data_IF_192316314686
#
_entry.id   IF_192316314686
#
_cell.length_a   1.000
_cell.length_b   1.000
_cell.length_c   1.000
_cell.angle_alpha   90.00
_cell.angle_beta   90.00
_cell.angle_gamma   90.00
#
_symmetry.space_group_name_H-M   'P 1'
#
loop_
_entity.id
_entity.type
_entity.pdbx_description
1 polymer ?
#
# COMPACT_ATOMS: atom_id res chain seq x y z
N UNK A 1 -15.46 23.74 -3.28
CA UNK A 1 -16.09 24.73 -3.25
C UNK A 1 -15.02 26.30 -2.68
N UNK A 2 -15.01 26.43 -1.49
CA UNK A 2 -14.66 27.19 -1.02
C UNK A 2 -13.11 27.64 -1.39
N UNK A 3 -12.30 27.15 -2.53
CA UNK A 3 -11.21 27.36 -3.29
C UNK A 3 -11.32 28.43 -4.66
N UNK A 4 -13.06 27.93 -5.32
CA UNK A 4 -13.67 28.59 -5.98
C UNK A 4 -14.21 29.85 -5.49
N UNK A 5 -14.70 29.98 -4.26
CA UNK A 5 -15.39 30.94 -3.75
C UNK A 5 -14.07 32.10 -3.10
N UNK A 6 -13.02 31.34 -2.60
CA UNK A 6 -11.80 32.76 -2.19
C UNK A 6 -10.86 33.25 -3.53
N UNK A 7 -10.82 32.34 -4.69
CA UNK A 7 -10.32 33.40 -6.06
C UNK A 7 -11.16 33.02 -7.39
N UNK A 8 -12.29 33.42 -6.92
CA UNK A 8 -13.10 33.82 -8.12
C UNK A 8 -13.37 35.31 -7.90
N UNK A 9 -12.91 36.02 -8.93
CA UNK A 9 -13.01 37.42 -8.91
C UNK A 9 -14.78 37.80 -8.95
N UNK A 10 -15.53 36.79 -8.77
CA UNK A 10 -17.06 36.87 -9.08
C UNK A 10 -17.49 38.17 -7.84
N UNK A 11 -17.65 39.48 -8.10
CA UNK A 11 -18.57 40.86 -7.78
C UNK A 11 -19.76 40.10 -6.96
N UNK A 12 -19.19 40.03 -5.57
CA UNK A 12 -19.80 40.87 -4.49
C UNK A 12 -18.87 42.04 -4.49
N UNK A 13 -19.16 43.15 -4.73
CA UNK A 13 -18.43 43.71 -4.41
C UNK A 13 -18.27 44.70 -3.37
N UNK A 14 -19.04 44.27 -2.35
CA UNK A 14 -19.53 44.62 -0.84
C UNK A 14 -18.45 44.14 0.13
N UNK A 15 -17.35 42.98 -0.63
CA UNK A 15 -16.68 42.03 0.94
C UNK A 15 -15.55 43.17 0.57
N UNK A 16 -14.93 43.07 2.29
CA UNK A 16 -13.41 43.70 2.27
C UNK A 16 -12.28 42.40 2.32
N UNK A 17 -12.86 41.03 2.70
CA UNK A 17 -12.36 39.81 2.92
C UNK A 17 -12.78 38.58 2.46
N UNK A 18 -12.66 37.73 2.11
CA UNK A 18 -13.32 36.18 1.83
C UNK A 18 -11.62 35.28 1.70
N UNK A 19 -11.90 34.25 3.31
CA UNK A 19 -10.51 33.71 3.58
C UNK A 19 -11.08 32.23 3.83
N UNK A 20 -10.82 30.87 3.27
CA UNK A 20 -11.46 29.63 3.41
C UNK A 20 -10.52 29.30 4.88
N UNK A 21 -10.76 27.90 5.57
CA UNK A 21 -10.45 27.94 6.95
C UNK A 21 -10.44 26.24 6.93
N UNK A 22 -9.98 25.56 7.34
CA UNK A 22 -9.81 24.38 8.10
C UNK A 22 -10.42 24.10 9.48
N UNK A 23 -11.47 22.97 9.76
CA UNK A 23 -11.73 22.92 11.23
C UNK A 23 -12.29 21.62 11.26
N UNK A 24 -11.68 20.90 12.64
CA UNK A 24 -11.95 19.83 13.25
C UNK A 24 -11.94 19.61 14.25
N UNK A 25 -13.02 19.07 14.81
CA UNK A 25 -12.93 18.54 16.29
C UNK A 25 -12.16 17.53 16.28
N UNK A 26 -11.36 17.58 17.45
CA UNK A 26 -10.46 15.87 17.69
C UNK A 26 -9.75 15.40 19.33
N UNK A 27 -9.67 14.38 19.62
CA UNK A 27 -9.22 13.85 21.20
C UNK A 27 -7.94 14.29 20.63
N UNK A 28 -7.41 15.20 21.70
CA UNK A 28 -6.09 15.34 22.20
C UNK A 28 -5.41 14.79 23.69
N UNK A 29 -4.00 14.38 23.39
CA UNK A 29 -2.96 14.23 24.83
C UNK A 29 -2.47 15.47 25.15
N UNK A 30 -2.39 16.18 26.18
CA UNK A 30 -1.61 17.42 26.47
C UNK A 30 -1.70 17.08 27.74
N UNK A 31 -0.51 17.76 28.63
CA UNK A 31 -0.09 17.08 30.03
C UNK A 31 -0.54 16.55 30.52
N UNK A 32 -0.92 14.98 30.05
CA UNK A 32 -1.27 13.75 30.35
C UNK A 32 -2.46 13.91 30.75
N UNK A 33 -3.55 14.35 29.65
CA UNK A 33 -4.71 14.54 29.75
C UNK A 33 -5.52 14.82 28.67
N UNK A 34 -6.60 13.58 28.21
CA UNK A 34 -7.35 13.71 26.91
C UNK A 34 -7.99 14.92 27.26
N UNK A 35 -8.68 15.58 26.16
CA UNK A 35 -9.33 16.60 25.86
C UNK A 35 -9.69 16.75 24.19
N UNK A 36 -11.47 16.86 24.00
CA UNK A 36 -11.74 17.14 22.78
C UNK A 36 -11.45 18.92 22.36
N UNK A 37 -10.07 19.10 21.51
CA UNK A 37 -10.09 20.61 21.30
C UNK A 37 -10.28 20.69 20.20
N UNK A 38 -10.92 22.14 19.64
CA UNK A 38 -11.00 21.98 18.31
C UNK A 38 -10.00 22.90 17.27
N UNK A 39 -9.61 22.29 16.57
CA UNK A 39 -8.41 22.67 15.55
C UNK A 39 -8.61 23.55 14.42
N UNK A 40 -8.19 24.47 14.36
CA UNK A 40 -8.50 25.43 13.51
C UNK A 40 -7.16 26.08 12.51
N UNK A 41 -7.47 26.38 11.15
CA UNK A 41 -6.43 26.85 10.46
C UNK A 41 -6.11 27.95 10.52
N UNK A 42 -5.02 29.11 10.89
CA UNK A 42 -4.95 30.52 10.80
C UNK A 42 -5.61 30.90 9.61
N UNK A 43 -5.80 32.19 9.63
CA UNK A 43 -6.49 33.26 8.44
C UNK A 43 -6.00 34.34 8.94
N UNK A 44 -5.68 35.28 7.82
CA UNK A 44 -4.58 36.49 7.82
C UNK A 44 -5.39 37.53 8.04
N UNK A 45 -6.25 37.90 7.11
CA UNK A 45 -7.52 39.24 7.07
C UNK A 45 -8.83 38.72 7.62
N UNK A 46 -9.15 38.01 8.26
CA UNK A 46 -10.41 37.71 9.02
C UNK A 46 -10.08 36.33 9.93
N UNK A 47 -10.47 37.42 11.19
CA UNK A 47 -10.59 36.60 12.54
C UNK A 47 -9.13 36.13 13.11
N UNK A 48 -8.48 37.42 12.76
CA UNK A 48 -6.94 37.37 13.10
C UNK A 48 -6.79 37.43 15.19
N UNK A 49 -5.89 36.48 15.22
CA UNK A 49 -5.33 36.13 16.20
C UNK A 49 -4.63 37.35 17.29
N UNK A 50 -5.19 36.88 18.79
CA UNK A 50 -4.16 37.61 19.34
C UNK A 50 -3.55 37.42 19.99
N UNK A 51 -2.11 37.21 19.97
CA UNK A 51 -1.00 36.95 20.67
C UNK A 51 -1.04 37.08 22.25
N UNK A 52 -1.05 36.37 22.90
CA UNK A 52 -0.77 36.89 24.18
C UNK A 52 0.52 36.33 24.85
N UNK A 53 1.61 35.41 24.47
CA UNK A 53 2.20 35.29 24.43
C UNK A 53 2.81 34.01 23.89
N UNK A 54 4.38 34.20 24.24
CA UNK A 54 5.04 33.32 22.93
C UNK A 54 5.10 33.99 21.58
N UNK A 55 4.87 32.81 20.04
CA UNK A 55 5.24 33.56 18.86
C UNK A 55 4.11 32.45 18.04
N UNK A 56 4.38 32.98 17.20
CA UNK A 56 2.95 32.28 16.32
C UNK A 56 4.06 31.30 15.65
N UNK A 57 2.83 30.19 14.77
CA UNK A 57 3.78 28.70 14.00
C UNK A 57 4.30 29.50 13.01
N UNK A 58 5.12 28.98 12.65
CA UNK A 58 6.27 28.66 11.06
C UNK A 58 6.17 28.06 10.53
N UNK A 59 6.26 27.04 10.96
CA UNK A 59 6.11 25.59 10.07
C UNK A 59 4.74 24.92 10.29
N UNK A 60 4.58 23.50 9.77
CA UNK A 60 3.43 22.84 10.08
C UNK A 60 3.25 22.25 11.14
N UNK A 61 4.43 21.87 11.70
CA UNK A 61 4.44 20.63 13.29
C UNK A 61 4.65 21.98 14.34
N UNK A 62 3.91 22.90 14.25
CA UNK A 62 3.84 23.94 15.34
C UNK A 62 2.22 24.79 15.72
N UNK A 63 2.12 25.05 16.69
CA UNK A 63 0.56 25.59 16.76
C UNK A 63 0.05 26.47 18.23
N UNK A 64 -0.49 27.25 18.12
CA UNK A 64 -1.21 28.08 18.73
C UNK A 64 -1.93 27.72 19.74
N UNK A 65 -2.08 27.88 21.21
CA UNK A 65 -3.21 27.28 21.98
C UNK A 65 -4.11 28.71 22.76
N UNK A 66 -5.56 28.04 23.28
CA UNK A 66 -6.20 29.02 23.57
C UNK A 66 -5.31 29.06 25.21
N UNK A 67 -5.97 30.54 25.34
CA UNK A 67 -5.38 31.32 26.34
C UNK A 67 -6.01 30.87 27.63
N UNK A 68 -7.37 30.23 27.20
CA UNK A 68 -8.23 30.04 28.60
C UNK A 68 -7.92 28.64 29.42
N UNK A 69 -7.61 27.56 28.37
CA UNK A 69 -7.44 26.76 28.71
C UNK A 69 -5.95 26.15 29.03
N UNK A 70 -4.72 26.72 28.36
CA UNK A 70 -3.90 26.78 28.66
C UNK A 70 -2.36 28.04 29.03
N UNK A 71 -1.91 27.98 30.34
CA UNK A 71 -0.91 28.64 30.39
C UNK A 71 0.56 28.69 29.64
N UNK A 72 1.44 30.20 29.70
CA UNK A 72 2.28 29.92 29.65
C UNK A 72 3.48 28.41 29.95
N UNK A 73 3.22 28.18 30.95
CA UNK A 73 3.74 27.01 30.98
C UNK A 73 3.76 26.14 30.27
N UNK A 74 2.54 25.84 28.77
CA UNK A 74 2.64 24.96 27.99
C UNK A 74 3.62 25.14 26.70
N UNK A 75 4.20 26.47 26.61
CA UNK A 75 5.08 27.21 25.51
C UNK A 75 6.07 26.16 25.68
N UNK A 76 6.46 25.32 24.30
CA UNK A 76 7.77 24.27 23.99
C UNK A 76 7.03 23.02 24.56
N UNK A 77 6.06 22.85 25.16
CA UNK A 77 5.07 21.03 25.20
C UNK A 77 4.79 20.85 23.73
N UNK A 78 4.22 19.97 23.82
CA UNK A 78 4.07 19.37 22.54
C UNK A 78 2.12 18.63 22.81
N UNK A 79 1.20 18.88 21.93
CA UNK A 79 0.24 18.42 21.71
C UNK A 79 0.27 17.15 20.89
N UNK A 80 -0.68 16.17 21.39
CA UNK A 80 -0.45 15.19 20.71
C UNK A 80 -1.58 14.22 20.07
N UNK A 81 -2.44 14.31 19.03
CA UNK A 81 -3.62 13.46 18.61
C UNK A 81 -3.58 12.31 19.31
N UNK A 82 -5.10 11.62 19.98
CA UNK A 82 -5.06 10.78 20.80
C UNK A 82 -4.73 9.48 19.54
N UNK A 83 -4.79 8.56 20.25
CA UNK A 83 -4.66 7.06 19.67
C UNK A 83 -6.28 6.47 19.42
N UNK A 84 -6.85 7.15 20.18
CA UNK A 84 -8.31 6.67 20.46
C UNK A 84 -9.29 7.52 20.00
N UNK A 85 -8.73 8.02 18.76
CA UNK A 85 -9.45 9.09 17.55
C UNK A 85 -9.59 7.61 16.27
N UNK A 86 -10.47 8.01 15.50
CA UNK A 86 -10.65 7.28 14.27
C UNK A 86 -9.74 7.10 13.23
N UNK A 87 -8.74 6.74 12.63
CA UNK A 87 -8.13 7.04 11.70
C UNK A 87 -8.46 7.52 10.53
N UNK A 88 -9.86 7.76 9.98
CA UNK A 88 -10.44 8.71 8.78
C UNK A 88 -10.57 10.31 9.51
N UNK A 89 -10.56 10.40 11.01
CA UNK A 89 -10.43 11.90 11.94
C UNK A 89 -8.44 12.24 11.25
N UNK A 90 -7.78 10.83 11.81
CA UNK A 90 -6.63 11.55 12.16
C UNK A 90 -5.44 11.86 10.45
N UNK A 91 -6.42 11.28 9.49
CA UNK A 91 -5.98 11.20 8.21
C UNK A 91 -5.89 12.96 7.68
N UNK A 92 -6.95 13.49 8.29
CA UNK A 92 -6.91 15.10 7.83
C UNK A 92 -6.10 16.47 8.51
N UNK A 93 -4.97 15.28 9.17
CA UNK A 93 -3.75 15.67 9.47
C UNK A 93 -2.40 15.81 9.58
N UNK A 94 -1.41 17.18 9.07
CA UNK A 94 -0.56 16.28 8.24
C UNK A 94 0.59 15.60 9.36
N UNK A 95 0.36 15.90 10.49
CA UNK A 95 1.51 15.47 11.77
C UNK A 95 0.33 15.15 12.88
N UNK A 96 0.73 13.75 14.03
CA UNK A 96 0.32 12.59 14.76
C UNK A 96 0.69 14.59 16.51
N UNK A 97 1.40 15.18 16.27
CA UNK A 97 2.01 15.96 17.63
C UNK A 97 2.58 17.50 17.00
N UNK A 98 1.90 18.17 17.81
CA UNK A 98 2.37 19.76 17.33
C UNK A 98 2.80 20.60 18.37
N UNK A 99 4.00 20.89 18.13
CA UNK A 99 4.81 22.09 19.39
C UNK A 99 4.10 23.28 19.98
N UNK A 100 3.58 23.45 20.89
CA UNK A 100 3.00 24.40 21.26
C UNK A 100 4.47 25.64 21.35
N UNK A 101 3.91 26.88 20.35
CA UNK A 101 4.75 28.06 20.27
C UNK A 101 4.33 29.22 20.76
N UNK A 102 3.21 29.31 21.31
CA UNK A 102 2.46 30.16 21.57
C UNK A 102 0.43 30.44 22.36
N UNK A 103 0.12 31.19 23.08
CA UNK A 103 -0.88 31.21 23.54
C UNK A 103 -1.58 32.27 22.87
N UNK A 104 -2.59 32.15 22.33
CA UNK A 104 -4.07 33.41 21.72
C UNK A 104 -5.10 33.28 22.11
N UNK A 105 -5.82 34.23 21.78
CA UNK A 105 -6.92 34.59 21.72
C UNK A 105 -7.68 34.63 20.56
N UNK A 106 -8.80 34.12 20.62
CA UNK A 106 -9.82 33.84 19.07
C UNK A 106 -10.90 34.90 18.71
N UNK A 107 -11.07 35.80 18.01
CA UNK A 107 -12.26 36.52 17.59
C UNK A 107 -13.74 35.70 17.73
N UNK A 108 -13.22 34.78 17.31
CA UNK A 108 -14.56 33.21 17.09
C UNK A 108 -15.05 33.24 18.53
N UNK A 109 -14.61 33.26 19.74
CA UNK A 109 -14.63 32.68 21.13
C UNK A 109 -14.74 34.06 21.86
N UNK A 110 -15.33 34.48 21.81
CA UNK A 110 -16.04 35.86 23.34
C UNK A 110 -16.28 35.19 24.02
N UNK A 111 -17.00 34.05 24.59
CA UNK A 111 -17.34 32.93 25.41
C UNK A 111 -16.62 32.41 26.26
N UNK A 112 -16.53 32.01 27.58
CA UNK A 112 -15.82 30.79 28.05
C UNK A 112 -16.28 29.07 28.00
N UNK A 113 -17.53 28.94 26.70
CA UNK A 113 -17.66 27.76 26.20
C UNK A 113 -17.56 27.92 24.86
N UNK A 114 -16.84 26.79 24.51
CA UNK A 114 -16.13 26.27 23.28
C UNK A 114 -16.62 25.68 22.51
N UNK A 115 -18.08 25.49 22.54
CA UNK A 115 -19.19 24.62 21.86
C UNK A 115 -19.22 23.24 22.07
N UNK A 116 -20.16 22.56 21.44
CA UNK A 116 -20.33 21.04 22.02
C UNK A 116 -19.92 20.26 20.34
N UNK A 117 -19.76 19.01 20.76
CA UNK A 117 -18.76 17.99 19.73
C UNK A 117 -20.04 16.71 20.02
N UNK A 118 -19.76 15.92 18.91
CA UNK A 118 -20.32 14.02 19.28
C UNK A 118 -18.59 13.61 19.86
N UNK A 119 -17.87 14.21 20.20
CA UNK A 119 -16.82 13.38 20.65
C UNK A 119 -16.53 13.12 22.03
N UNK A 120 -16.27 12.48 23.18
CA UNK A 120 -15.97 12.40 24.27
C UNK A 120 -16.81 12.56 24.91
N UNK A 121 -17.22 13.70 25.45
CA UNK A 121 -17.92 13.75 26.65
C UNK A 121 -19.36 14.88 26.14
N UNK A 122 -19.26 15.05 25.02
CA UNK A 122 -20.04 16.25 24.24
C UNK A 122 -19.38 17.71 24.40
N UNK A 123 -18.66 17.99 24.67
CA UNK A 123 -17.67 19.22 25.13
C UNK A 123 -16.64 19.50 24.03
N UNK A 124 -16.53 20.84 23.68
CA UNK A 124 -15.04 21.12 23.01
C UNK A 124 -14.78 21.63 24.55
N UNK A 125 -13.29 21.58 24.72
CA UNK A 125 -12.32 21.54 25.86
C UNK A 125 -11.84 23.33 25.59
N UNK A 126 -11.33 23.73 24.70
CA UNK A 126 -10.37 24.46 24.29
C UNK A 126 -10.07 24.42 22.41
N UNK A 127 -9.22 25.67 22.05
CA UNK A 127 -8.93 25.26 20.48
C UNK A 127 -7.56 25.58 20.56
N UNK A 128 -7.02 24.97 19.01
CA UNK A 128 -5.87 25.40 18.63
C UNK A 128 -5.73 25.64 17.25
N UNK A 129 -4.70 26.51 16.93
CA UNK A 129 -4.63 27.05 15.45
C UNK A 129 -3.25 26.72 15.13
N UNK A 130 -3.29 25.94 13.68
CA UNK A 130 -2.13 25.57 12.70
C UNK A 130 -2.25 26.13 11.81
N UNK A 131 -1.26 26.33 10.76
CA UNK A 131 -0.52 26.56 9.70
C UNK A 131 -1.63 26.00 9.10
N UNK A 132 -2.38 26.28 7.43
CA UNK A 132 -3.03 25.40 6.74
C UNK A 132 -2.31 24.05 6.29
N UNK A 133 -0.69 24.30 6.04
CA UNK A 133 -0.12 23.39 5.74
C UNK A 133 -0.29 21.91 7.16
N UNK A 134 -0.93 22.65 8.16
CA UNK A 134 -0.84 21.44 9.11
C UNK A 134 -1.97 20.25 8.99
N UNK A 135 -2.71 20.60 8.04
CA UNK A 135 -3.74 19.78 7.70
C UNK A 135 -3.35 19.25 6.14
N UNK A 136 -3.67 17.77 5.87
CA UNK A 136 -3.62 16.95 5.19
C UNK A 136 -4.34 17.70 4.12
N UNK A 137 -5.85 17.93 4.14
CA UNK A 137 -6.56 18.06 3.05
C UNK A 137 -6.30 19.00 2.04
N UNK A 138 -6.72 19.12 0.94
CA UNK A 138 -7.25 20.45 0.21
C UNK A 138 -8.39 21.22 -0.24
N UNK A 139 -8.90 20.56 0.92
CA UNK A 139 -10.28 21.54 0.80
C UNK A 139 -10.55 22.50 2.19
N UNK A 140 -11.12 23.21 2.26
CA UNK A 140 -11.97 24.16 3.03
C UNK A 140 -13.23 23.65 4.25
N UNK A 141 -13.19 23.67 5.19
CA UNK A 141 -14.74 23.74 5.99
C UNK A 141 -15.32 24.31 6.23
N UNK A 142 -14.82 25.71 6.17
CA UNK A 142 -15.25 26.75 6.72
C UNK A 142 -14.93 28.05 5.41
N UNK A 143 -16.01 29.12 5.09
CA UNK A 143 -15.26 30.38 4.58
C UNK A 143 -15.89 31.41 5.23
N UNK A 144 -14.77 32.23 5.42
CA UNK A 144 -14.77 33.69 6.89
C UNK A 144 -15.14 34.53 5.62
N UNK A 145 -16.30 35.28 5.66
CA UNK A 145 -16.82 36.69 4.57
C UNK A 145 -16.74 38.00 5.60
N UNK A 146 -15.84 38.50 5.28
CA UNK A 146 -15.85 40.33 5.85
C UNK A 146 -16.30 40.73 4.97
N UNK A 147 -17.74 41.92 5.40
CA UNK A 147 -18.45 42.26 4.56
C UNK A 147 -18.06 44.13 4.97
N UNK A 148 -18.06 45.10 3.82
CA UNK A 148 -17.57 46.22 3.80
C UNK A 148 -18.93 47.12 4.22
N UNK A 149 -19.29 47.06 5.27
CA UNK A 149 -20.24 47.99 5.63
C UNK A 149 -20.07 48.90 6.94
N UNK A 150 -20.39 49.83 7.11
CA UNK A 150 -20.51 50.78 7.98
C UNK A 150 -21.76 51.26 9.10
N UNK A 151 -22.49 49.92 8.91
CA UNK A 151 -23.65 50.07 9.54
C UNK A 151 -23.24 49.69 11.01
N UNK A 152 -24.20 50.42 11.98
CA UNK A 152 -23.75 50.03 13.95
C UNK A 152 -23.99 48.98 13.65
N UNK A 153 -23.41 48.18 14.61
CA UNK A 153 -23.80 46.49 14.90
C UNK A 153 -24.90 46.32 15.60
N UNK A 154 -26.08 45.34 15.34
CA UNK A 154 -27.10 45.32 16.12
C UNK A 154 -28.12 46.44 15.70
N UNK A 155 -27.69 47.16 14.30
CA UNK A 155 -29.20 48.22 14.17
C UNK A 155 -29.63 47.04 12.87
N UNK A 156 -31.03 48.23 12.98
CA UNK A 156 -32.31 47.32 12.53
C UNK A 156 -31.35 47.04 10.56
N UNK A 157 -30.75 48.34 9.97
CA UNK A 157 -29.97 48.47 8.85
C UNK A 157 -29.11 47.29 8.59
N UNK A 158 -28.10 47.13 9.60
CA UNK A 158 -27.15 46.50 9.73
C UNK A 158 -28.12 44.57 9.47
N UNK A 159 -28.88 44.54 10.23
CA UNK A 159 -29.24 42.96 10.57
C UNK A 159 -30.20 42.68 8.76
N UNK A 160 -31.09 43.88 8.19
CA UNK A 160 -31.35 43.52 6.85
C UNK A 160 -30.29 43.57 5.91
N UNK A 161 -28.72 44.26 5.81
CA UNK A 161 -28.04 44.12 5.28
C UNK A 161 -27.46 42.91 5.39
N UNK A 162 -27.38 42.17 6.33
CA UNK A 162 -26.66 40.88 6.55
C UNK A 162 -27.40 39.47 6.06
N UNK A 163 -29.08 40.14 6.24
CA UNK A 163 -29.69 38.85 5.79
C UNK A 163 -29.89 39.13 4.29
N UNK A 164 -30.02 40.26 3.76
CA UNK A 164 -30.06 40.02 2.08
C UNK A 164 -28.44 39.59 1.80
N UNK A 165 -27.17 39.58 2.44
CA UNK A 165 -26.81 39.05 1.63
C UNK A 165 -26.28 37.62 2.08
N UNK A 166 -27.08 37.18 3.03
CA UNK A 166 -26.76 35.86 3.29
C UNK A 166 -27.32 34.75 2.63
N UNK A 167 -28.31 35.31 1.92
CA UNK A 167 -29.45 34.38 1.04
C UNK A 167 -28.75 34.89 -0.21
N UNK A 168 -28.19 35.70 -1.06
CA UNK A 168 -27.05 35.91 -1.31
C UNK A 168 -26.18 34.48 -1.46
N UNK A 169 -25.25 33.88 -0.76
CA UNK A 169 -24.42 33.52 -0.48
C UNK A 169 -24.91 32.05 -0.18
N UNK A 170 -26.03 32.18 0.34
CA UNK A 170 -26.46 30.87 0.38
C UNK A 170 -26.81 30.37 -1.20
N UNK A 171 -27.51 31.30 -2.15
CA UNK A 171 -27.78 30.21 -3.52
C UNK A 171 -26.55 30.23 -4.36
N UNK A 172 -25.40 31.08 -3.66
CA UNK A 172 -24.05 30.84 -4.66
C UNK A 172 -23.94 29.66 -4.66
N UNK A 173 -23.54 29.58 -2.72
CA UNK A 173 -22.73 28.24 -1.89
C UNK A 173 -23.72 27.02 -2.59
N UNK A 174 -25.04 26.88 -2.68
CA UNK A 174 -25.77 25.76 -3.39
C UNK A 174 -25.22 25.21 -4.69
N UNK A 175 -25.33 26.41 -5.75
CA UNK A 175 -25.16 26.69 -7.19
C UNK A 175 -23.60 25.46 -6.75
N UNK A 176 -22.65 26.23 -6.47
CA UNK A 176 -20.98 25.54 -6.24
C UNK A 176 -21.14 24.52 -5.76
N UNK A 177 -21.77 23.91 -4.53
CA UNK A 177 -21.87 22.69 -3.99
C UNK A 177 -22.30 21.84 -5.02
N UNK A 178 -23.59 22.16 -5.84
CA UNK A 178 -23.76 20.68 -7.18
C UNK A 178 -22.65 20.97 -8.01
N UNK A 179 -21.91 21.95 -8.54
CA UNK A 179 -20.78 21.71 -9.48
C UNK A 179 -19.67 21.14 -9.00
N UNK A 180 -19.43 21.43 -7.30
CA UNK A 180 -18.35 20.43 -6.96
C UNK A 180 -18.51 19.35 -6.74
N UNK A 181 -19.79 18.70 -6.59
CA UNK A 181 -20.51 17.34 -6.55
C UNK A 181 -20.56 16.52 -7.45
N UNK A 182 -20.77 17.39 -8.50
CA UNK A 182 -20.86 16.65 -9.86
C UNK A 182 -19.04 16.43 -10.54
N UNK A 183 -18.36 17.29 -10.44
CA UNK A 183 -17.17 17.09 -10.51
C UNK A 183 -16.35 15.80 -9.47
N UNK A 184 -16.56 15.95 -8.12
CA UNK A 184 -15.88 14.98 -7.61
C UNK A 184 -16.90 13.41 -8.04
N UNK A 185 -17.81 13.47 -8.21
CA UNK A 185 -18.91 12.16 -8.60
C UNK A 185 -18.14 11.56 -10.13
N UNK A 186 -18.23 12.52 -11.03
CA UNK A 186 -17.11 12.18 -12.36
C UNK A 186 -15.95 11.41 -11.81
N UNK A 187 -15.05 12.23 -11.44
CA UNK A 187 -13.74 12.06 -10.96
C UNK A 187 -13.90 10.18 -10.12
N UNK A 188 -15.13 9.96 -9.48
CA UNK A 188 -14.68 8.82 -8.78
C UNK A 188 -15.17 7.83 -9.51
N UNK A 189 -16.25 7.76 -10.47
CA UNK A 189 -16.61 7.25 -11.67
C UNK A 189 -15.72 7.04 -12.47
N UNK A 190 -15.11 7.90 -12.72
CA UNK A 190 -13.24 7.44 -13.58
C UNK A 190 -12.56 6.75 -13.27
N UNK A 191 -12.16 6.66 -11.74
CA UNK A 191 -11.11 6.33 -11.07
C UNK A 191 -11.98 4.81 -10.64
N UNK A 192 -13.45 4.74 -10.68
CA UNK A 192 -13.90 3.04 -10.55
C UNK A 192 -14.27 2.38 -11.76
N UNK A 193 -13.96 2.81 -12.88
CA UNK A 193 -14.23 2.44 -14.16
C UNK A 193 -12.37 2.23 -14.83
N UNK A 194 -11.43 2.84 -14.27
CA UNK A 194 -10.61 2.36 -14.82
C UNK A 194 -9.54 1.23 -13.49
N UNK A 195 -10.29 1.19 -12.85
CA UNK A 195 -10.03 0.13 -11.72
C UNK A 195 -10.59 -1.10 -12.08
N UNK A 196 -12.29 -1.32 -12.51
CA UNK A 196 -12.36 -2.47 -12.97
C UNK A 196 -11.97 -2.91 -14.27
N UNK A 197 -11.38 -1.96 -15.28
CA UNK A 197 -10.51 -2.32 -16.31
C UNK A 197 -9.05 -2.98 -15.83
N UNK A 198 -8.96 -2.87 -15.29
CA UNK A 198 -7.50 -2.76 -14.30
C UNK A 198 -7.80 -4.37 -14.08
N UNK A 199 -8.66 -4.54 -13.03
CA UNK A 199 -9.21 -5.95 -12.82
C UNK A 199 -9.23 -6.67 -13.82
N UNK A 200 -9.87 -6.44 -14.83
CA UNK A 200 -10.40 -7.48 -15.54
C UNK A 200 -9.28 -7.64 -16.31
N UNK A 201 -8.03 -7.05 -16.98
CA UNK A 201 -7.31 -7.38 -17.65
C UNK A 201 -6.26 -8.39 -16.24
N UNK A 202 -5.95 -8.13 -15.67
CA UNK A 202 -5.07 -8.92 -14.34
C UNK A 202 -5.70 -10.31 -14.59
N UNK A 203 -7.20 -10.06 -14.21
CA UNK A 203 -8.06 -11.46 -13.98
C UNK A 203 -7.67 -12.61 -15.49
N UNK A 204 -7.73 -12.10 -16.63
CA UNK A 204 -7.26 -12.41 -17.33
C UNK A 204 -5.57 -13.04 -17.59
N UNK A 205 -4.86 -12.02 -17.60
CA UNK A 205 -3.61 -12.45 -17.25
C UNK A 205 -3.62 -13.60 -16.76
N UNK A 206 -3.70 -13.70 -15.23
CA UNK A 206 -3.73 -14.45 -14.12
C UNK A 206 -4.30 -15.92 -14.93
N UNK A 207 -5.63 -15.69 -15.41
CA UNK A 207 -6.15 -16.88 -16.09
C UNK A 207 -5.15 -17.88 -17.41
N UNK A 208 -5.01 -17.10 -17.92
CA UNK A 208 -3.91 -17.20 -18.97
C UNK A 208 -2.34 -18.16 -18.55
N UNK A 209 -1.89 -17.56 -17.41
CA UNK A 209 -0.87 -18.17 -16.60
C UNK A 209 -1.21 -19.60 -16.02
N UNK A 210 -2.29 -19.72 -15.31
CA UNK A 210 -2.91 -20.47 -15.06
C UNK A 210 -3.20 -22.10 -16.03
N UNK A 211 -3.68 -21.36 -16.97
CA UNK A 211 -4.05 -22.68 -18.30
C UNK A 211 -2.33 -22.74 -18.45
N UNK A 212 -1.62 -21.79 -19.04
CA UNK A 212 -0.27 -22.49 -19.32
C UNK A 212 0.53 -23.41 -18.42
N UNK A 213 0.00 -23.28 -17.32
CA UNK A 213 1.22 -23.94 -15.63
C UNK A 213 0.27 -25.20 -15.64
N UNK A 214 -1.24 -25.39 -16.48
CA UNK A 214 -2.01 -26.99 -16.11
C UNK A 214 -1.11 -27.37 -17.33
N UNK A 215 -1.29 -27.18 -18.12
CA UNK A 215 -0.73 -27.18 -20.07
C UNK A 215 0.80 -27.82 -19.57
N UNK A 216 1.16 -27.13 -18.87
CA UNK A 216 2.95 -27.85 -18.52
C UNK A 216 2.96 -28.70 -17.45
N UNK A 217 2.15 -29.10 -16.58
CA UNK A 217 1.68 -29.79 -15.36
C UNK A 217 1.51 -31.28 -15.90
N UNK A 218 0.21 -31.10 -17.56
CA UNK A 218 0.03 -31.99 -18.04
C UNK A 218 1.24 -32.88 -19.15
N UNK A 219 2.04 -32.15 -19.18
CA UNK A 219 3.20 -32.36 -20.18
C UNK A 219 3.72 -33.28 -19.18
N UNK A 220 4.08 -32.88 -18.54
CA UNK A 220 5.31 -32.99 -16.86
C UNK A 220 4.97 -34.89 -16.93
N UNK A 221 3.34 -34.83 -16.15
CA UNK A 221 2.83 -35.81 -15.80
C UNK A 221 2.94 -37.01 -16.78
N UNK A 222 2.93 -36.80 -18.42
CA UNK A 222 3.13 -37.58 -19.39
C UNK A 222 4.32 -37.89 -19.63
N UNK A 223 5.69 -37.46 -19.24
CA UNK A 223 7.05 -37.44 -19.11
C UNK A 223 7.70 -38.39 -18.44
N UNK A 224 6.51 -38.16 -17.19
CA UNK A 224 7.10 -39.53 -16.13
C UNK A 224 6.30 -40.70 -16.63
N UNK A 225 4.85 -40.23 -17.09
CA UNK A 225 4.35 -42.13 -17.39
C UNK A 225 5.21 -42.65 -18.26
N UNK A 226 5.73 -42.11 -19.13
CA UNK A 226 6.75 -42.83 -20.08
C UNK A 226 8.52 -42.99 -19.44
N UNK A 227 8.96 -42.03 -18.58
CA UNK A 227 9.34 -42.72 -17.72
C UNK A 227 9.58 -43.85 -16.95
N UNK A 228 8.45 -43.92 -16.28
CA UNK A 228 8.12 -45.56 -15.40
C UNK A 228 7.72 -46.58 -16.09
N UNK A 229 7.32 -46.69 -17.91
CA UNK A 229 7.49 -47.61 -18.18
C UNK A 229 8.85 -47.93 -18.65
N UNK A 230 9.54 -46.83 -19.08
CA UNK A 230 11.34 -47.99 -19.58
C UNK A 230 11.70 -47.89 -18.22
N UNK A 231 11.40 -47.09 -16.99
CA UNK A 231 11.99 -47.84 -16.21
C UNK A 231 11.35 -49.50 -15.54
N UNK A 232 10.38 -50.09 -16.08
CA UNK A 232 9.29 -51.04 -16.21
C UNK A 232 9.68 -51.93 -17.06
N UNK A 233 10.37 -51.61 -18.32
CA UNK A 233 11.07 -52.11 -19.07
C UNK A 233 12.71 -52.64 -18.97
N UNK A 234 13.20 -51.45 -18.65
CA UNK A 234 14.61 -51.48 -18.08
C UNK A 234 15.15 -52.83 -17.33
N UNK A 235 13.91 -52.22 -16.03
CA UNK A 235 14.09 -53.69 -14.90
C UNK A 235 13.72 -55.45 -15.20
N UNK A 236 12.92 -55.30 -16.52
CA UNK A 236 12.70 -56.93 -17.31
C UNK A 236 13.81 -57.06 -17.79
N UNK A 237 14.41 -56.78 -18.38
CA UNK A 237 15.75 -56.76 -19.05
C UNK A 237 16.84 -57.21 -18.29
N UNK A 238 16.64 -56.13 -17.12
CA UNK A 238 17.64 -56.83 -16.53
C UNK A 238 17.65 -57.89 -15.54
N UNK A 239 16.24 -58.52 -15.33
CA UNK A 239 15.62 -59.50 -14.56
C UNK A 239 15.70 -60.70 -15.04
N UNK A 240 16.11 -60.69 -16.80
CA UNK A 240 16.52 -61.98 -17.78
C UNK A 240 17.97 -61.83 -17.76
N UNK A 241 18.22 -60.82 -17.93
CA UNK A 241 20.04 -60.48 -17.88
C UNK A 241 21.12 -61.58 -17.28
N UNK A 242 20.26 -62.24 -16.22
CA UNK A 242 21.20 -63.20 -15.44
C UNK A 242 21.42 -64.22 -15.96
N UNK A 243 19.78 -64.67 -16.48
CA UNK A 243 19.43 -65.93 -17.26
C UNK A 243 20.98 -66.01 -18.87
N UNK A 244 20.57 -64.76 -19.54
CA UNK A 244 21.64 -64.87 -20.61
C UNK A 244 22.82 -65.02 -20.32
N UNK A 245 23.28 -64.31 -19.02
CA UNK A 245 24.54 -64.15 -18.98
C UNK A 245 24.90 -66.37 -18.29
N UNK A 246 24.37 -66.62 -17.54
CA UNK A 246 24.41 -67.55 -17.60
C UNK A 246 24.30 -68.89 -18.51
N UNK A 247 23.73 -68.81 -19.60
CA UNK A 247 23.72 -69.35 -20.86
C UNK A 247 24.69 -69.08 -21.40
N UNK A 248 25.74 -68.13 -21.63
CA UNK A 248 26.92 -67.43 -22.99
C UNK A 248 27.62 -68.13 -21.86
N UNK A 249 27.81 -68.14 -20.51
CA UNK A 249 29.08 -68.48 -19.88
C UNK A 249 29.12 -70.20 -20.22
N UNK A 250 28.14 -71.13 -19.84
CA UNK A 250 27.84 -72.36 -20.31
C UNK A 250 28.28 -72.55 -21.72
N UNK A 251 27.73 -71.63 -22.69
CA UNK A 251 28.65 -72.20 -23.91
C UNK A 251 29.85 -71.87 -24.51
N UNK A 252 30.45 -70.87 -23.25
CA UNK A 252 31.71 -70.58 -23.08
C UNK A 252 32.74 -71.53 -22.98
N UNK A 253 31.78 -72.11 -21.27
CA UNK A 253 32.56 -73.39 -20.93
C UNK A 253 32.97 -74.68 -21.83
N UNK A 254 31.74 -74.77 -22.69
CA UNK A 254 31.72 -76.24 -23.46
C UNK A 254 32.90 -75.42 -24.48
N UNK A 255 32.75 -74.18 -25.17
CA UNK A 255 33.72 -74.22 -26.28
C UNK A 255 35.02 -73.92 -25.65
N UNK A 256 35.10 -73.64 -24.36
CA UNK A 256 37.11 -74.28 -23.79
C UNK A 256 37.16 -75.31 -23.55
N UNK A 257 36.47 -76.21 -23.42
CA UNK A 257 36.31 -78.00 -23.64
C UNK A 257 36.96 -78.73 -24.81
N UNK A 258 36.00 -77.86 -25.24
CA UNK A 258 36.67 -78.19 -27.07
C UNK A 258 37.30 -77.65 -27.53
N UNK A 259 37.92 -76.27 -27.11
CA UNK A 259 39.61 -76.23 -27.51
C UNK A 259 40.48 -76.94 -26.52
N UNK A 260 40.38 -77.18 -25.36
CA UNK A 260 41.22 -78.34 -24.65
C UNK A 260 41.41 -79.98 -25.24
N UNK A 261 40.42 -80.32 -25.95
CA UNK A 261 40.31 -81.49 -26.46
C UNK A 261 41.27 -81.74 -27.93
N UNK A 262 41.17 -80.27 -28.74
CA UNK A 262 41.53 -80.09 -29.84
C UNK A 262 43.36 -79.76 -29.62
N UNK A 263 43.51 -79.16 -28.68
CA UNK A 263 44.93 -79.11 -27.91
C UNK A 263 45.36 -80.31 -27.69
N UNK A 264 44.90 -81.01 -26.95
CA UNK A 264 45.27 -82.83 -26.68
C UNK A 264 45.66 -83.19 -27.38
N UNK A 265 44.61 -83.20 -29.18
CA UNK A 265 44.55 -83.98 -29.92
C UNK A 265 45.77 -83.73 -30.79
N UNK A 266 46.23 -82.07 -30.38
CA UNK A 266 47.13 -81.67 -31.50
C UNK A 266 48.54 -82.22 -30.65
N UNK A 267 48.77 -81.79 -29.47
CA UNK A 267 49.73 -82.11 -28.98
C UNK A 267 49.75 -83.86 -29.14
N UNK A 268 49.14 -84.70 -29.03
CA UNK A 268 49.34 -86.29 -29.48
C UNK A 268 49.62 -86.41 -30.76
N UNK A 269 48.85 -85.58 -32.39
CA UNK A 269 49.42 -85.62 -33.38
C UNK A 269 50.88 -85.42 -33.62
N UNK A 270 51.42 -84.33 -32.94
CA UNK A 270 53.27 -83.23 -32.43
C UNK A 270 53.98 -85.11 -32.15
N UNK A 271 53.26 -85.52 -30.78
CA UNK A 271 54.57 -86.77 -30.22
C UNK A 271 54.23 -87.32 -31.76
N UNK A 272 53.02 -88.21 -31.97
CA UNK A 272 53.18 -88.92 -32.81
C UNK A 272 53.80 -88.56 -34.29
N UNK A 273 53.81 -87.76 -34.90
CA UNK A 273 54.91 -87.11 -35.88
C UNK A 273 56.14 -87.26 -35.36
N UNK A 274 56.36 -87.04 -34.19
CA UNK A 274 57.97 -86.89 -33.46
C UNK A 274 58.27 -88.05 -33.23
N UNK A 275 57.64 -89.17 -33.22
CA UNK A 275 57.66 -90.85 -33.09
C UNK A 275 57.83 -91.63 -34.47
N UNK A 276 57.26 -90.93 -35.31
CA UNK A 276 57.45 -91.09 -37.29
C UNK A 276 58.36 -90.61 -37.73
N UNK A 277 59.24 -89.40 -37.10
CA UNK A 277 60.27 -88.77 -37.96
C UNK A 277 61.56 -89.39 -37.06
N UNK A 278 61.42 -89.69 -36.18
CA UNK A 278 62.90 -90.77 -34.97
C UNK A 278 63.00 -91.95 -35.47
N UNK A 279 61.86 -92.76 -36.52
CA UNK A 279 61.25 -94.13 -36.73
C UNK A 279 62.20 -94.37 -38.22
N UNK A 280 61.48 -92.61 -39.26
CA UNK A 280 62.42 -92.93 -40.46
C UNK A 280 63.60 -93.13 -40.41
N UNK A 281 64.33 -91.82 -39.28
CA UNK A 281 65.53 -91.56 -39.46
C UNK A 281 66.47 -92.60 -39.01
N UNK A 282 65.67 -93.31 -38.23
CA UNK A 282 66.71 -94.98 -37.75
C UNK A 282 66.29 -95.87 -39.21
N UNK A 283 65.70 -95.44 -40.02
CA UNK A 283 65.52 -96.52 -41.00
C UNK A 283 66.45 -96.03 -42.13
N UNK A 284 67.05 -94.99 -42.23
CA UNK A 284 67.80 -94.64 -43.52
C UNK A 284 69.31 -94.53 -43.13
N UNK A 285 69.74 -94.94 -41.71
CA UNK A 285 71.11 -95.81 -41.11
C UNK A 285 71.48 -97.12 -41.33
N UNK A 286 70.27 -98.11 -41.42
CA UNK A 286 70.91 -98.95 -42.14
C UNK A 286 70.93 -99.16 -43.48
#
# INVERSE_FOLDING_TARGET
IASCLVGSEMCIRDRKAAEGAVTFDIICESGGKERVLKMHSITEDVNRLVLVDGELPENAGECVVDSNLYGVSMIGKTIKLSDGNDEDDLEHFSNREYKITGIVQSPLYSQFERGSTSLGNGRVSGFVYLLPEGFADDYYTEVYVKFACDFPLYSEEYDAYIEQKQDAWEALTEDLAEERYQTVRSEAETKLADGKKQLAEKKEETKSQLDDAKKQLEDAKSQIEDGEKQLADAKKKLEYAPDELEKKEAELTEAEKAIQEKETQLDQAEVALGIGYAQGVGQIQK
#
